data_IF_330963978979
#
_entry.id   IF_330963978979
#
_cell.length_a   1.000
_cell.length_b   1.000
_cell.length_c   1.000
_cell.angle_alpha   90.00
_cell.angle_beta   90.00
_cell.angle_gamma   90.00
#
_symmetry.space_group_name_H-M   'P 1'
#
loop_
_entity.id
_entity.type
_entity.pdbx_description
1 polymer ?
#
# COMPACT_ATOMS: atom_id res chain seq x y z
N UNK A 1 -12.02 19.06 3.26
CA UNK A 1 -12.18 17.50 3.52
C UNK A 1 -13.45 17.30 2.36
N UNK A 2 -12.81 16.20 1.70
CA UNK A 2 -13.55 15.52 0.77
C UNK A 2 -14.53 14.77 1.60
N UNK A 3 -15.68 14.75 1.20
CA UNK A 3 -17.16 13.91 1.83
C UNK A 3 -17.14 12.67 1.16
N UNK A 4 -16.72 11.99 -0.12
CA UNK A 4 -16.78 11.29 -0.45
C UNK A 4 -15.93 10.30 0.04
N UNK A 5 -16.84 8.89 -0.35
CA UNK A 5 -15.63 7.74 -0.08
C UNK A 5 -14.50 7.44 -0.88
N UNK A 6 -13.35 7.01 -0.38
CA UNK A 6 -12.36 6.86 -1.22
C UNK A 6 -12.57 5.14 -1.59
N UNK A 7 -12.33 5.49 -3.14
CA UNK A 7 -12.46 4.04 -3.81
C UNK A 7 -10.55 4.18 -4.23
N UNK A 8 -9.81 3.55 -3.32
CA UNK A 8 -8.51 2.86 -3.42
C UNK A 8 -8.15 1.82 -3.39
N UNK A 9 -8.27 1.39 -4.77
CA UNK A 9 -7.69 -0.14 -4.88
C UNK A 9 -7.10 -0.16 -6.56
N UNK A 10 -6.90 -1.30 -7.22
CA UNK A 10 -5.98 -1.33 -8.65
C UNK A 10 -6.94 -1.85 -9.83
N UNK A 11 -7.97 -1.53 -9.69
CA UNK A 11 -9.21 -2.10 -10.42
C UNK A 11 -8.84 -1.12 -12.07
N UNK A 12 -8.36 0.04 -11.91
CA UNK A 12 -7.77 0.72 -13.07
C UNK A 12 -6.46 -0.29 -13.70
N UNK A 13 -5.90 -0.74 -13.21
CA UNK A 13 -4.55 -1.43 -13.89
C UNK A 13 -5.18 -2.87 -15.02
N UNK A 14 -4.55 -2.40 -15.96
CA UNK A 14 -4.36 -3.35 -16.98
C UNK A 14 -3.88 -5.12 -16.71
N UNK A 15 -3.47 -4.83 -15.79
CA UNK A 15 -2.63 -6.40 -15.08
C UNK A 15 -3.45 -7.05 -14.49
N UNK A 16 -4.72 -6.11 -13.93
CA UNK A 16 -5.57 -7.01 -12.80
C UNK A 16 -6.19 -7.72 -13.96
N UNK A 17 -6.32 -7.35 -14.80
CA UNK A 17 -7.81 -7.91 -15.86
C UNK A 17 -7.00 -9.42 -16.13
N UNK A 18 -5.83 -9.49 -16.68
CA UNK A 18 -4.80 -10.47 -17.42
C UNK A 18 -4.43 -11.32 -16.25
N UNK A 19 -4.33 -10.65 -15.07
CA UNK A 19 -4.05 -11.84 -14.10
C UNK A 19 -5.39 -12.93 -13.73
N UNK A 20 -6.20 -12.32 -13.13
CA UNK A 20 -7.94 -13.04 -13.63
C UNK A 20 -8.18 -13.53 -14.66
N UNK A 21 -7.92 -13.14 -15.72
CA UNK A 21 -7.81 -14.22 -16.71
C UNK A 21 -6.88 -15.19 -16.83
N UNK A 22 -6.15 -15.76 -16.38
CA UNK A 22 -5.15 -16.43 -16.36
C UNK A 22 -5.48 -17.04 -15.36
N UNK A 23 -6.09 -17.06 -14.12
CA UNK A 23 -6.79 -17.73 -12.90
C UNK A 23 -8.18 -18.46 -13.15
N UNK A 24 -8.89 -17.52 -13.57
CA UNK A 24 -10.31 -18.02 -14.06
C UNK A 24 -10.27 -19.19 -14.37
N UNK A 25 -11.45 -19.77 -13.99
CA UNK A 25 -11.90 -21.72 -14.54
C UNK A 25 -10.46 -22.26 -13.56
N UNK A 26 -9.42 -22.01 -12.70
CA UNK A 26 -9.12 -23.12 -12.71
C UNK A 26 -8.84 -23.11 -11.14
N UNK A 27 -9.75 -24.30 -10.83
CA UNK A 27 -9.74 -24.91 -9.38
C UNK A 27 -8.95 -25.83 -8.56
N UNK A 28 -8.34 -25.48 -8.09
CA UNK A 28 -7.33 -26.58 -7.24
C UNK A 28 -7.96 -28.11 -6.50
N UNK A 29 -9.07 -28.10 -6.71
CA UNK A 29 -10.31 -29.04 -6.10
C UNK A 29 -10.29 -30.12 -6.86
N UNK A 30 -10.30 -29.46 -8.22
CA UNK A 30 -10.98 -30.58 -9.27
C UNK A 30 -9.71 -31.13 -9.88
N UNK A 31 -8.13 -30.97 -9.32
CA UNK A 31 -7.20 -31.61 -9.71
C UNK A 31 -6.38 -32.38 -8.91
N UNK A 32 -6.20 -33.85 -8.87
CA UNK A 32 -5.67 -34.75 -8.20
C UNK A 32 -4.25 -34.16 -7.61
N UNK A 33 -4.01 -33.43 -6.98
CA UNK A 33 -2.58 -32.88 -6.53
C UNK A 33 -2.40 -33.32 -4.99
N UNK A 34 -1.32 -34.04 -4.76
CA UNK A 34 -1.53 -34.23 -3.29
C UNK A 34 -0.67 -33.11 -2.43
N UNK A 35 -0.07 -32.10 -3.22
CA UNK A 35 0.71 -31.17 -2.73
C UNK A 35 1.27 -30.16 -3.39
N UNK A 36 1.86 -29.24 -3.38
CA UNK A 36 2.47 -27.88 -4.24
C UNK A 36 3.91 -28.57 -5.09
N UNK A 37 4.52 -29.12 -5.05
CA UNK A 37 5.55 -29.59 -5.75
C UNK A 37 4.75 -30.28 -7.20
N UNK A 38 3.68 -30.95 -6.70
CA UNK A 38 2.90 -31.85 -7.71
C UNK A 38 2.59 -30.59 -8.76
N UNK A 39 1.49 -29.53 -8.08
CA UNK A 39 1.00 -28.87 -8.85
C UNK A 39 2.16 -28.20 -9.60
N UNK A 40 3.01 -27.47 -8.78
CA UNK A 40 4.20 -27.09 -9.63
C UNK A 40 4.56 -27.38 -11.22
N UNK A 41 4.72 -28.57 -10.78
CA UNK A 41 5.53 -29.60 -11.60
C UNK A 41 4.46 -29.85 -13.04
N UNK A 42 3.31 -29.95 -12.34
CA UNK A 42 2.07 -29.95 -14.05
C UNK A 42 1.62 -28.72 -14.30
N UNK A 43 1.51 -27.78 -13.67
CA UNK A 43 0.86 -26.94 -14.29
C UNK A 43 1.58 -25.44 -13.73
N UNK A 44 2.85 -25.54 -14.13
CA UNK A 44 4.00 -24.56 -13.65
C UNK A 44 3.13 -22.77 -13.85
N UNK A 45 2.76 -23.06 -15.07
CA UNK A 45 1.78 -21.36 -15.32
C UNK A 45 0.95 -20.92 -14.31
N UNK A 46 0.50 -21.65 -13.70
CA UNK A 46 -0.74 -21.45 -12.90
C UNK A 46 -0.09 -21.71 -11.32
N UNK A 47 0.82 -22.27 -11.01
CA UNK A 47 1.41 -21.93 -9.80
C UNK A 47 2.24 -20.87 -9.84
N UNK A 48 2.56 -19.84 -11.20
CA UNK A 48 3.18 -18.52 -10.76
C UNK A 48 2.14 -17.69 -11.20
N UNK A 49 0.80 -17.80 -11.62
CA UNK A 49 -0.39 -17.05 -11.64
C UNK A 49 -0.87 -16.59 -10.08
N UNK A 50 -1.04 -17.93 -9.13
CA UNK A 50 -1.25 -17.97 -8.07
C UNK A 50 -0.60 -17.04 -7.07
N UNK A 51 0.89 -17.62 -7.08
CA UNK A 51 1.53 -16.55 -6.39
C UNK A 51 1.66 -14.83 -6.43
N UNK A 52 1.62 -14.88 -7.68
CA UNK A 52 1.30 -13.41 -8.50
C UNK A 52 0.54 -13.26 -8.05
N UNK A 53 -0.81 -14.17 -7.67
CA UNK A 53 -1.95 -13.37 -7.12
C UNK A 53 -1.72 -12.97 -6.08
N UNK A 54 -1.40 -13.71 -5.03
CA UNK A 54 -1.20 -13.57 -3.84
C UNK A 54 -0.33 -12.35 -3.27
N UNK A 55 0.59 -11.91 -4.28
CA UNK A 55 1.03 -10.62 -3.89
C UNK A 55 0.51 -9.17 -4.59
N UNK A 56 -0.27 -9.26 -5.17
CA UNK A 56 -1.09 -8.55 -6.13
C UNK A 56 -2.37 -8.13 -5.07
N UNK A 57 -3.11 -8.98 -4.67
CA UNK A 57 -3.94 -9.07 -3.93
C UNK A 57 -3.26 -8.49 -2.15
N UNK A 58 -2.29 -8.61 -1.76
CA UNK A 58 -1.75 -8.53 -0.62
C UNK A 58 -1.42 -7.12 -0.58
N UNK A 59 -1.47 -6.58 -2.36
CA UNK A 59 -0.81 -5.02 -2.45
C UNK A 59 -1.86 -4.18 -2.49
N UNK A 60 -3.01 -4.73 -3.09
CA UNK A 60 -4.55 -4.36 -3.55
C UNK A 60 -4.81 -3.44 -1.73
N UNK A 61 -5.07 -4.70 -0.85
CA UNK A 61 -5.26 -4.27 0.28
C UNK A 61 -4.70 -3.47 1.10
N UNK A 62 -3.38 -3.06 0.93
CA UNK A 62 -3.10 -1.77 1.29
C UNK A 62 -3.70 -0.34 0.85
N UNK A 63 -4.12 -0.18 -0.31
CA UNK A 63 -4.79 0.79 -0.43
C UNK A 63 -6.39 0.71 0.38
N UNK A 64 -7.13 -0.39 -0.16
CA UNK A 64 -8.02 -0.50 0.79
C UNK A 64 -8.37 -0.39 2.23
N UNK A 65 -7.10 -0.87 2.90
CA UNK A 65 -6.35 -0.03 4.66
C UNK A 65 -6.22 1.16 4.86
N UNK A 66 -5.43 2.03 3.85
CA UNK A 66 -5.25 3.05 4.04
C UNK A 66 -6.78 4.16 4.00
N UNK A 67 -7.78 3.54 3.48
CA UNK A 67 -9.18 4.18 3.12
C UNK A 67 -9.54 5.16 4.97
N UNK A 68 -9.00 3.60 5.67
CA UNK A 68 -9.43 3.88 7.49
C UNK A 68 -9.05 5.28 7.69
N UNK A 69 -7.97 5.91 6.80
CA UNK A 69 -7.18 7.46 7.85
C UNK A 69 -7.70 8.18 7.78
N UNK A 70 -8.17 8.58 6.39
CA UNK A 70 -9.03 9.61 5.99
C UNK A 70 -10.53 9.61 6.53
N UNK A 71 -11.12 8.12 7.03
CA UNK A 71 -12.21 8.06 8.06
C UNK A 71 -11.99 8.76 9.70
N UNK A 72 -10.63 8.15 10.22
CA UNK A 72 -10.56 9.10 11.36
C UNK A 72 -10.44 9.94 11.66
N UNK A 73 -9.76 10.83 10.89
CA UNK A 73 -9.57 12.33 10.26
C UNK A 73 -10.31 12.72 10.71
N UNK A 74 -12.40 12.49 9.85
CA UNK A 74 -12.92 12.73 9.76
C UNK A 74 -14.48 12.38 11.22
N UNK A 75 -13.83 11.93 12.36
CA UNK A 75 -14.11 11.70 13.37
C UNK A 75 -14.64 13.21 13.69
N UNK A 76 -16.23 13.16 14.09
CA UNK A 76 -17.02 14.78 14.73
C UNK A 76 -16.49 14.79 16.37
N UNK A 77 -16.58 13.53 16.73
CA UNK A 77 -16.73 13.58 18.09
C UNK A 77 -15.26 13.05 19.27
N UNK A 78 -14.37 14.27 19.36
CA UNK A 78 -13.42 13.75 19.86
C UNK A 78 -13.26 15.35 21.03
N UNK A 79 -12.35 14.44 22.00
CA UNK A 79 -12.45 13.28 22.94
C UNK A 79 -13.26 12.28 22.27
N UNK A 80 -12.42 10.99 22.43
CA UNK A 80 -13.65 10.17 21.96
C UNK A 80 -13.36 8.78 23.71
N UNK A 81 -14.56 8.95 24.49
CA UNK A 81 -14.81 8.23 25.69
C UNK A 81 -14.04 6.73 25.72
N UNK A 82 -13.36 6.70 26.57
CA UNK A 82 -12.31 5.37 26.99
C UNK A 82 -13.17 5.07 28.25
N UNK A 83 -13.05 3.68 28.63
CA UNK A 83 -12.93 3.15 29.94
C UNK A 83 -11.63 3.05 30.67
N UNK A 84 -10.74 3.82 30.41
CA UNK A 84 -9.58 3.87 31.09
C UNK A 84 -9.26 5.19 30.95
N UNK A 85 -9.17 6.02 29.88
CA UNK A 85 -9.16 7.05 30.08
C UNK A 85 -9.26 7.71 28.24
N UNK A 86 -10.21 9.26 28.27
CA UNK A 86 -10.71 9.64 27.16
C UNK A 86 -9.12 9.39 26.17
N UNK A 87 -9.36 9.33 24.89
CA UNK A 87 -8.65 9.73 23.84
C UNK A 87 -8.58 11.46 23.54
N UNK A 88 -7.64 12.01 23.80
CA UNK A 88 -7.83 13.73 23.74
C UNK A 88 -7.12 14.07 22.00
N UNK A 89 -7.52 15.31 21.99
CA UNK A 89 -7.39 15.78 20.65
C UNK A 89 -5.67 15.75 19.78
N UNK A 90 -4.98 15.19 20.99
CA UNK A 90 -3.34 15.28 20.56
C UNK A 90 -3.25 13.73 20.43
N UNK A 91 -3.64 12.91 21.60
CA UNK A 91 -3.66 11.72 20.92
C UNK A 91 -3.84 10.86 19.67
N UNK A 92 -4.99 11.82 19.65
CA UNK A 92 -5.52 10.92 18.35
C UNK A 92 -4.67 11.24 16.91
N UNK A 93 -4.58 12.54 16.78
CA UNK A 93 -3.75 13.16 15.71
C UNK A 93 -2.68 12.46 15.71
N UNK A 94 -2.01 12.23 16.68
CA UNK A 94 -0.72 11.25 16.88
C UNK A 94 -0.79 10.12 16.24
N UNK A 95 -1.93 9.23 17.10
CA UNK A 95 -2.52 8.03 16.75
C UNK A 95 -2.56 7.49 14.91
N UNK A 96 -3.06 8.64 14.61
CA UNK A 96 -3.46 8.82 12.82
C UNK A 96 -2.16 8.65 12.22
N UNK A 97 -1.08 9.65 12.63
CA UNK A 97 -0.51 9.75 11.76
C UNK A 97 0.91 8.75 12.23
N UNK A 98 1.03 8.04 13.03
CA UNK A 98 1.88 7.03 13.26
C UNK A 98 1.20 5.78 12.42
N UNK A 99 -0.21 5.25 12.87
CA UNK A 99 -1.00 4.46 11.75
C UNK A 99 -0.66 4.89 10.59
N UNK A 100 -0.78 5.90 9.84
CA UNK A 100 -1.17 6.31 8.42
C UNK A 100 1.19 5.77 7.92
N UNK A 101 1.78 6.24 8.57
CA UNK A 101 3.55 6.13 8.44
C UNK A 101 3.82 4.65 8.74
N UNK A 102 2.73 3.46 9.35
CA UNK A 102 3.08 2.06 9.45
C UNK A 102 2.31 1.73 8.24
N UNK A 103 1.34 2.30 7.62
CA UNK A 103 0.60 1.51 6.15
C UNK A 103 1.44 2.04 5.03
N UNK A 104 1.96 3.05 4.87
CA UNK A 104 3.46 4.00 4.13
C UNK A 104 4.76 2.52 3.75
N UNK A 105 4.58 2.37 4.95
CA UNK A 105 5.81 1.21 5.13
C UNK A 105 5.54 -0.22 4.52
N UNK A 106 4.04 -0.70 4.64
CA UNK A 106 3.68 -1.98 4.64
C UNK A 106 3.39 -1.78 3.04
N UNK A 107 2.99 -0.30 2.51
CA UNK A 107 2.81 -0.46 1.40
C UNK A 107 4.23 -0.99 0.19
N UNK A 108 5.27 0.08 0.85
CA UNK A 108 6.24 -0.30 0.16
C UNK A 108 7.14 -1.94 0.50
N UNK A 109 7.14 -2.16 1.05
CA UNK A 109 7.71 -3.55 1.24
C UNK A 109 6.86 -4.15 0.45
N UNK A 110 5.25 -4.67 0.28
CA UNK A 110 4.77 -5.35 -0.24
C UNK A 110 4.77 -4.96 -1.81
N UNK A 111 5.29 -3.84 -2.49
CA UNK A 111 5.21 -3.56 -3.71
C UNK A 111 6.62 -4.21 -4.14
N UNK A 112 7.83 -4.09 -3.12
CA UNK A 112 9.25 -4.60 -3.45
C UNK A 112 8.86 -6.34 -3.96
N UNK A 113 7.65 -6.47 -3.25
CA UNK A 113 7.52 -8.45 -2.78
C UNK A 113 6.92 -8.47 -4.16
N UNK A 114 6.03 -7.91 -4.60
CA UNK A 114 5.40 -8.33 -5.88
C UNK A 114 6.51 -7.89 -7.14
N UNK A 115 6.85 -7.14 -7.23
CA UNK A 115 8.00 -6.99 -7.71
C UNK A 115 9.38 -7.89 -7.99
N UNK A 116 9.58 -8.76 -7.00
CA UNK A 116 10.66 -10.06 -6.41
C UNK A 116 9.87 -10.82 -7.11
N UNK A 117 8.55 -11.05 -7.25
CA UNK A 117 7.45 -12.41 -7.70
C UNK A 117 7.70 -11.62 -8.76
N UNK A 118 6.97 -10.95 -9.58
CA UNK A 118 6.14 -11.30 -10.67
C UNK A 118 7.98 -11.46 -11.98
N UNK A 119 9.19 -10.35 -11.30
CA UNK A 119 10.99 -10.13 -12.53
C UNK A 119 11.46 -11.56 -11.88
N UNK A 120 10.61 -12.39 -11.16
CA UNK A 120 11.57 -13.41 -10.50
C UNK A 120 13.10 -13.24 -9.74
N UNK A 121 13.10 -12.44 -9.40
CA UNK A 121 14.20 -11.13 -8.97
C UNK A 121 15.47 -12.72 -7.97
N UNK A 122 14.82 -13.19 -7.08
CA UNK A 122 14.80 -14.11 -5.89
C UNK A 122 15.94 -13.33 -5.08
N UNK A 123 15.61 -12.46 -4.53
CA UNK A 123 15.92 -11.69 -3.66
C UNK A 123 15.57 -11.95 -2.43
N UNK A 124 16.22 -12.49 -1.24
CA UNK A 124 15.89 -12.87 -0.17
C UNK A 124 15.12 -11.48 0.35
N UNK A 125 14.12 -11.76 1.51
CA UNK A 125 12.95 -10.69 1.82
C UNK A 125 14.44 -9.87 3.15
N UNK A 126 15.25 -10.50 3.70
CA UNK A 126 16.22 -9.15 4.76
C UNK A 126 16.92 -9.09 4.09
N UNK A 127 17.38 -8.89 2.47
CA UNK A 127 17.28 -8.10 1.48
C UNK A 127 16.94 -7.52 0.62
N UNK A 128 15.81 -7.48 0.42
CA UNK A 128 14.66 -6.88 -0.22
C UNK A 128 14.27 -5.26 0.20
N UNK A 129 14.79 -4.24 -0.21
CA UNK A 129 15.10 -3.41 -0.11
C UNK A 129 15.42 -2.13 -1.37
N UNK A 130 14.99 -1.03 -1.49
CA UNK A 130 14.97 0.06 -2.50
C UNK A 130 16.53 0.01 -2.75
N UNK A 131 17.70 -0.12 -1.74
CA UNK A 131 18.98 -0.04 -2.72
C UNK A 131 19.34 -1.41 -3.43
N UNK A 132 19.33 -2.39 -3.25
CA UNK A 132 19.40 -3.64 -3.54
C UNK A 132 18.58 -3.95 -5.35
N UNK A 133 17.39 -3.50 -4.75
CA UNK A 133 16.50 -3.23 -6.08
C UNK A 133 17.01 -2.51 -7.32
N UNK A 134 17.48 -1.26 -6.87
CA UNK A 134 17.74 -0.14 -7.86
C UNK A 134 18.96 -0.83 -8.16
N UNK A 135 20.14 -1.75 -7.69
CA UNK A 135 21.19 -2.52 -8.16
C UNK A 135 20.87 -3.73 -9.22
N UNK A 136 19.56 -4.23 -9.49
CA UNK A 136 18.98 -5.61 -10.05
C UNK A 136 18.22 -4.88 -11.48
N UNK A 137 17.75 -3.96 -10.91
CA UNK A 137 16.44 -3.64 -11.82
C UNK A 137 17.27 -2.11 -12.62
N UNK A 138 18.15 -1.15 -12.10
CA UNK A 138 18.59 -0.19 -13.62
C UNK A 138 19.12 -0.45 -14.94
N UNK A 139 19.60 -1.75 -15.13
CA UNK A 139 19.91 -1.63 -16.08
C UNK A 139 18.77 -2.60 -17.26
N UNK A 140 18.01 -3.35 -16.43
CA UNK A 140 16.88 -4.32 -17.76
C UNK A 140 15.71 -3.47 -17.58
N UNK A 141 15.27 -2.90 -16.12
CA UNK A 141 13.81 -2.27 -15.62
C UNK A 141 13.77 -0.97 -15.24
N UNK A 142 14.34 -0.21 -15.67
CA UNK A 142 14.81 1.41 -15.34
C UNK A 142 13.55 1.84 -15.08
N UNK A 143 12.12 1.76 -15.76
CA UNK A 143 10.71 2.26 -14.95
C UNK A 143 10.50 1.57 -14.29
N UNK A 144 10.07 0.24 -14.13
CA UNK A 144 10.17 -0.29 -13.15
C UNK A 144 10.34 0.68 -11.81
N UNK A 145 11.91 0.24 -11.79
CA UNK A 145 12.50 0.99 -10.73
C UNK A 145 12.27 2.64 -10.57
N UNK A 146 11.33 3.40 -10.98
CA UNK A 146 11.36 4.66 -10.79
C UNK A 146 9.79 4.69 -9.97
N UNK A 147 9.05 4.11 -10.70
CA UNK A 147 7.62 3.54 -9.89
C UNK A 147 8.09 3.36 -8.65
N UNK A 148 9.29 2.56 -8.20
CA UNK A 148 9.33 1.70 -7.05
C UNK A 148 9.99 3.20 -5.79
N UNK A 149 11.08 3.89 -6.38
CA UNK A 149 11.43 4.96 -5.81
C UNK A 149 10.31 5.93 -5.26
N UNK A 150 9.02 5.98 -6.64
CA UNK A 150 8.03 7.08 -5.78
C UNK A 150 7.23 6.01 -4.75
N UNK A 151 7.07 5.00 -4.72
CA UNK A 151 6.09 4.12 -3.56
C UNK A 151 7.14 4.62 -2.40
N UNK A 152 8.73 3.89 -2.42
CA UNK A 152 9.46 4.20 -1.50
C UNK A 152 9.58 5.78 -0.74
N UNK A 153 9.24 6.94 -1.21
CA UNK A 153 9.25 8.07 -0.58
C UNK A 153 8.15 8.55 -0.05
N UNK A 154 6.92 7.92 -0.38
CA UNK A 154 5.81 7.80 0.10
C UNK A 154 5.34 8.19 1.88
N UNK A 155 4.72 9.29 2.30
CA UNK A 155 5.28 9.83 4.07
C UNK A 155 6.09 10.27 4.01
N UNK A 156 6.94 10.72 3.21
CA UNK A 156 8.29 11.48 3.61
C UNK A 156 8.02 12.84 4.55
N UNK A 157 6.95 13.35 4.08
CA UNK A 157 6.58 14.80 5.22
C UNK A 157 6.69 14.18 6.08
N UNK A 158 5.39 13.10 6.45
CA UNK A 158 5.24 12.85 7.86
C UNK A 158 6.02 12.06 8.62
N UNK A 159 7.13 11.63 8.40
CA UNK A 159 8.32 10.63 8.28
C UNK A 159 9.13 11.68 8.99
N UNK A 160 9.29 12.41 8.29
CA UNK A 160 10.64 13.62 8.98
C UNK A 160 10.40 14.22 10.06
N UNK A 161 8.71 14.56 10.01
CA UNK A 161 8.08 15.04 11.26
C UNK A 161 8.13 14.12 12.32
N UNK A 162 7.66 12.63 12.28
CA UNK A 162 8.38 11.71 13.20
C UNK A 162 9.56 11.35 13.71
N UNK A 163 10.61 11.49 12.45
CA UNK A 163 11.95 11.34 13.21
C UNK A 163 12.30 12.67 13.92
N UNK A 164 12.19 13.60 13.97
CA UNK A 164 12.18 14.85 14.63
C UNK A 164 11.56 14.33 15.90
N UNK A 165 10.27 14.06 16.08
CA UNK A 165 9.80 13.73 17.63
C UNK A 165 10.71 12.47 18.16
N UNK A 166 11.05 11.46 17.13
CA UNK A 166 11.96 10.14 17.93
C UNK A 166 13.23 10.69 18.53
N UNK A 167 14.22 12.04 17.83
CA UNK A 167 15.38 12.22 18.08
C UNK A 167 15.24 13.84 18.89
N UNK A 168 14.61 14.19 18.80
CA UNK A 168 14.71 15.22 19.46
C UNK A 168 13.73 15.70 20.48
N UNK A 169 12.54 14.87 20.30
CA UNK A 169 11.25 15.07 21.56
C UNK A 169 10.78 16.10 20.88
N UNK A 170 11.10 16.47 20.17
CA UNK A 170 9.68 17.48 18.86
C UNK A 170 8.72 17.00 18.32
N UNK A 171 7.26 16.93 18.68
CA UNK A 171 6.39 16.88 17.46
C UNK A 171 6.17 18.23 17.02
N UNK A 172 5.75 17.79 15.52
CA UNK A 172 4.70 19.13 15.51
C UNK A 172 3.78 18.55 14.53
N UNK A 173 2.38 18.29 15.14
CA UNK A 173 1.45 17.91 14.28
C UNK A 173 0.54 18.94 13.61
N UNK A 174 1.60 19.89 12.43
CA UNK A 174 1.00 20.92 12.11
C UNK A 174 0.27 22.10 12.73
N UNK A 175 0.54 22.01 14.21
CA UNK A 175 -0.05 22.92 15.57
C UNK A 175 0.43 24.12 15.21
N UNK A 176 1.77 24.46 14.71
CA UNK A 176 2.29 25.70 14.91
C UNK A 176 3.34 25.65 16.64
N UNK A 177 2.44 25.25 17.22
CA UNK A 177 2.90 25.14 18.67
C UNK A 177 2.31 23.55 19.40
N UNK A 178 3.11 22.82 19.01
CA UNK A 178 2.46 21.33 19.36
C UNK A 178 2.77 21.71 21.43
N UNK A 179 3.40 21.81 22.00
CA UNK A 179 3.93 21.63 22.97
C UNK A 179 2.74 22.34 23.82
N UNK A 180 2.41 23.65 23.55
CA UNK A 180 0.61 24.30 23.95
C UNK A 180 -0.26 23.33 23.50
N UNK A 181 -0.23 22.92 22.53
CA UNK A 181 -1.49 21.89 21.77
C UNK A 181 -1.25 20.79 22.49
N UNK A 182 -0.47 20.00 23.32
CA UNK A 182 -0.66 18.69 23.93
C UNK A 182 -1.07 19.20 25.40
N UNK A 183 -0.58 20.42 25.87
CA UNK A 183 -0.55 20.70 27.21
C UNK A 183 -2.17 21.20 27.25
N UNK A 184 -2.80 21.53 26.33
CA UNK A 184 -4.23 21.93 26.36
C UNK A 184 -5.44 20.92 25.81
N UNK A 185 -4.48 19.75 25.32
CA UNK A 185 -5.67 18.46 24.97
C UNK A 185 -5.67 17.75 26.33
N UNK A 186 -4.61 17.96 27.13
CA UNK A 186 -4.38 16.93 28.33
C UNK A 186 -5.55 17.46 29.56
N UNK A 187 -5.89 18.86 29.31
CA UNK A 187 -7.01 19.67 30.56
C UNK A 187 -7.88 18.93 29.75
N UNK A 188 -8.44 18.54 28.28
CA UNK A 188 -9.70 18.31 28.12
C UNK A 188 -10.59 17.13 28.49
N UNK A 189 -9.03 16.35 30.06
CA UNK A 189 -9.81 15.68 30.83
C UNK A 189 -9.96 15.93 31.96
N UNK A 190 -9.29 17.31 32.17
CA UNK A 190 -10.17 17.40 33.70
C UNK A 190 -11.23 18.39 33.96
N UNK A 191 -12.03 18.67 32.45
CA UNK A 191 -13.04 20.18 32.44
C UNK A 191 -12.34 21.25 32.86
N UNK A 192 -11.18 21.76 32.74
CA UNK A 192 -10.20 22.88 32.72
C UNK A 192 -10.36 23.35 31.35
N UNK A 193 -11.27 24.49 31.29
CA UNK A 193 -11.04 25.86 30.72
C UNK A 193 -10.02 26.89 30.49
N UNK A 194 -8.95 26.78 29.61
CA UNK A 194 -7.77 27.98 29.43
C UNK A 194 -8.36 29.05 29.01
N UNK A 195 -8.90 30.15 29.29
CA UNK A 195 -8.72 31.18 27.92
C UNK A 195 -7.72 31.76 27.55
N UNK A 196 -7.94 31.92 26.38
CA UNK A 196 -7.00 32.79 25.07
C UNK A 196 -6.69 31.49 24.58
N UNK A 197 -6.60 30.63 24.38
CA UNK A 197 -6.32 29.21 23.30
C UNK A 197 -7.59 28.00 22.63
N UNK A 198 -7.39 28.68 21.33
CA UNK A 198 -8.78 27.88 20.64
C UNK A 198 -8.10 26.25 20.11
N UNK A 199 -8.24 25.32 21.17
CA UNK A 199 -8.28 23.54 21.06
C UNK A 199 -8.65 23.43 19.89
N UNK A 200 -10.08 23.57 19.57
CA UNK A 200 -10.82 23.16 18.35
C UNK A 200 -10.46 23.82 17.27
N UNK A 201 -9.52 24.97 17.15
CA UNK A 201 -9.78 25.63 15.85
C UNK A 201 -8.08 25.04 15.31
N UNK A 202 -7.26 24.74 16.28
CA UNK A 202 -5.84 24.48 16.30
C UNK A 202 -5.94 23.17 15.85
N UNK A 203 -7.01 21.94 16.90
CA UNK A 203 -6.96 21.07 16.13
C UNK A 203 -7.63 20.52 14.74
N UNK A 204 -8.18 21.52 14.63
CA UNK A 204 -9.44 21.57 13.02
C UNK A 204 -8.17 21.78 12.01
N UNK A 205 -7.59 22.61 12.10
CA UNK A 205 -6.38 23.23 11.21
C UNK A 205 -5.06 22.24 11.14
N UNK A 206 -4.79 21.05 12.11
CA UNK A 206 -3.83 20.67 12.01
C UNK A 206 -4.21 19.43 11.27
N UNK A 207 -5.91 18.99 11.95
CA UNK A 207 -6.11 17.67 11.28
C UNK A 207 -6.40 17.88 9.36
N UNK A 208 -6.99 18.69 9.20
CA UNK A 208 -6.90 19.64 7.48
C UNK A 208 -5.63 19.52 6.87
N UNK A 209 -4.79 20.04 7.61
CA UNK A 209 -3.14 19.69 6.89
C UNK A 209 -2.93 18.17 6.85
N UNK A 210 -3.21 17.75 7.85
CA UNK A 210 -3.10 16.00 7.95
C UNK A 210 -3.09 15.57 6.52
N UNK A 211 -4.57 15.29 6.59
CA UNK A 211 -5.57 15.66 5.75
C UNK A 211 -5.20 15.47 4.42
N UNK A 212 -4.88 16.45 3.83
CA UNK A 212 -4.15 17.27 2.72
C UNK A 212 -2.84 16.29 2.13
N UNK A 213 -2.00 16.59 3.40
CA UNK A 213 -0.80 15.18 3.06
C UNK A 213 -1.32 13.92 3.10
N UNK A 214 -1.58 13.32 3.55
CA UNK A 214 -2.36 11.65 3.69
C UNK A 214 -2.49 11.67 2.50
N UNK A 215 -3.76 12.39 1.93
CA UNK A 215 -4.54 12.35 0.82
C UNK A 215 -3.67 11.87 -0.30
N UNK A 216 -3.11 13.25 -0.54
CA UNK A 216 -1.84 13.77 -1.54
C UNK A 216 -0.93 12.49 -2.17
N UNK A 217 -0.61 11.86 -0.46
CA UNK A 217 0.56 10.97 -0.87
C UNK A 217 0.14 9.35 -1.60
N UNK A 218 -1.32 9.35 -0.66
CA UNK A 218 -2.00 8.36 -1.17
C UNK A 218 -2.24 8.09 -2.40
N UNK A 219 -3.01 9.38 -2.84
CA UNK A 219 -3.07 9.45 -4.97
C UNK A 219 -1.40 8.80 -5.40
N UNK A 220 -0.42 10.03 -5.06
CA UNK A 220 0.87 9.80 -5.40
C UNK A 220 0.98 8.07 -5.55
N UNK A 221 1.15 7.39 -4.54
CA UNK A 221 1.53 6.03 -4.40
C UNK A 221 0.50 4.84 -5.46
N UNK A 222 -0.65 5.38 -5.41
CA UNK A 222 -2.03 4.86 -6.17
C UNK A 222 -1.40 5.06 -7.75
N UNK A 223 -0.98 6.25 -7.83
CA UNK A 223 -1.02 6.15 -8.89
C UNK A 223 0.19 5.44 -10.13
N UNK A 224 1.83 5.94 -8.92
CA UNK A 224 2.79 4.62 -8.99
C UNK A 224 2.84 3.21 -9.20
N UNK A 225 1.63 2.97 -8.62
CA UNK A 225 1.25 1.56 -8.24
C UNK A 225 0.71 0.86 -9.22
N UNK A 226 -0.38 1.82 -9.67
CA UNK A 226 -1.06 1.25 -11.27
C UNK A 226 -0.03 1.21 -12.26
N UNK A 227 0.77 2.07 -12.69
CA UNK A 227 1.80 2.25 -13.77
C UNK A 227 2.58 1.18 -13.48
N UNK A 228 3.27 0.88 -12.04
CA UNK A 228 4.19 -0.11 -11.92
C UNK A 228 3.59 -1.49 -12.44
N UNK A 229 2.21 -1.92 -11.51
CA UNK A 229 1.72 -3.10 -12.14
C UNK A 229 1.72 -3.02 -14.05
N UNK A 230 1.11 -2.34 -14.60
CA UNK A 230 1.12 -2.05 -15.69
C UNK A 230 1.88 -2.30 -16.52
N UNK A 231 3.20 -1.78 -16.38
CA UNK A 231 4.62 -2.29 -17.09
C UNK A 231 5.18 -3.45 -16.39
N UNK A 232 4.63 -4.36 -15.24
CA UNK A 232 5.08 -5.50 -14.91
C UNK A 232 4.07 -6.85 -16.36
N UNK A 233 2.85 -6.48 -16.43
CA UNK A 233 2.18 -6.74 -17.15
C UNK A 233 3.07 -7.77 -18.52
N UNK A 234 3.69 -7.38 -19.27
CA UNK A 234 4.58 -7.60 -20.58
C UNK A 234 5.18 -8.69 -19.65
N UNK A 235 5.92 -8.41 -18.61
CA UNK A 235 6.67 -9.87 -17.90
C UNK A 235 5.92 -10.59 -17.49
N UNK A 236 4.79 -10.24 -16.53
CA UNK A 236 3.66 -11.32 -16.09
C UNK A 236 3.46 -12.60 -17.46
N UNK A 237 2.99 -11.56 -18.31
CA UNK A 237 2.01 -12.14 -19.57
C UNK A 237 3.52 -13.46 -20.09
N UNK A 238 4.15 -13.20 -20.94
CA UNK A 238 4.88 -13.79 -21.47
C UNK A 238 5.51 -15.13 -20.59
N UNK A 239 6.43 -14.67 -19.46
CA UNK A 239 6.40 -15.43 -19.03
C UNK A 239 5.04 -16.73 -18.14
N UNK A 240 3.83 -16.52 -17.96
CA UNK A 240 2.85 -17.11 -18.11
C UNK A 240 2.93 -18.10 -19.20
N UNK A 241 2.71 -17.34 -20.24
CA UNK A 241 2.43 -17.94 -21.50
C UNK A 241 3.72 -18.87 -21.55
N UNK A 242 5.37 -18.61 -21.68
CA UNK A 242 6.15 -19.96 -21.68
C UNK A 242 6.13 -20.79 -20.72
N UNK A 243 5.42 -20.56 -19.52
CA UNK A 243 5.61 -22.05 -18.49
C UNK A 243 4.28 -22.77 -19.06
N UNK A 244 3.50 -21.96 -19.64
CA UNK A 244 2.34 -22.94 -20.33
C UNK A 244 2.60 -24.20 -21.21
N UNK A 245 3.41 -23.64 -21.70
CA UNK A 245 3.57 -24.54 -22.83
C UNK A 245 4.25 -26.11 -22.73
N UNK A 246 4.78 -26.40 -20.93
CA UNK A 246 5.25 -27.31 -20.37
C UNK A 246 4.10 -27.96 -18.98
N UNK A 247 2.99 -27.38 -19.66
CA UNK A 247 1.87 -28.15 -18.53
C UNK A 247 1.39 -28.51 -19.02
N UNK A 248 -0.06 -29.22 -18.22
CA UNK A 248 -0.65 -29.87 -18.77
C UNK A 248 -1.83 -29.53 -19.14
N UNK A 249 -2.71 -28.05 -18.61
CA UNK A 249 -3.77 -27.77 -18.99
C UNK A 249 -3.84 -26.99 -19.86
N UNK A 250 -2.34 -26.16 -20.01
CA UNK A 250 -2.05 -24.63 -21.17
C UNK A 250 -2.96 -24.02 -20.49
N UNK A 251 -2.97 -22.75 -21.00
CA UNK A 251 -3.65 -21.22 -20.75
C UNK A 251 -5.04 -21.45 -21.26
N UNK A 252 -5.99 -20.64 -20.22
CA UNK A 252 -7.07 -20.57 -20.44
C UNK A 252 -7.43 -19.56 -22.05
N UNK A 253 -8.26 -19.61 -22.59
CA UNK A 253 -8.94 -20.15 -23.79
C UNK A 253 -8.86 -18.30 -24.11
N UNK A 254 -9.46 -17.72 -23.21
CA UNK A 254 -9.48 -15.86 -22.60
C UNK A 254 -7.95 -15.45 -22.94
N UNK A 255 -7.10 -16.02 -22.20
CA UNK A 255 -5.66 -15.47 -22.00
C UNK A 255 -5.43 -15.63 -23.73
N UNK A 256 -5.27 -17.03 -24.36
CA UNK A 256 -5.08 -17.29 -25.60
C UNK A 256 -5.71 -16.02 -26.41
N UNK A 257 -6.99 -15.94 -26.39
CA UNK A 257 -7.23 -14.97 -27.66
C UNK A 257 -6.92 -12.93 -27.06
N UNK A 258 -7.00 -13.15 -26.09
CA UNK A 258 -6.84 -11.52 -25.90
C UNK A 258 -5.31 -10.90 -25.25
N UNK A 259 -4.59 -11.68 -24.51
CA UNK A 259 -3.31 -11.45 -24.07
C UNK A 259 -2.21 -11.81 -25.07
N UNK A 260 -2.09 -13.17 -25.14
CA UNK A 260 -0.73 -13.73 -26.12
C UNK A 260 -0.90 -12.76 -27.44
N UNK A 261 0.63 -12.89 -27.61
CA UNK A 261 1.47 -12.09 -28.72
C UNK A 261 0.89 -13.19 -29.81
N UNK A 262 0.38 -12.22 -31.32
CA UNK A 262 -0.16 -13.17 -32.30
C UNK A 262 1.32 -13.01 -33.20
N UNK A 263 1.86 -14.57 -33.33
CA UNK A 263 3.01 -14.14 -34.14
C UNK A 263 2.02 -13.74 -35.53
N UNK A 264 2.99 -12.69 -36.09
CA UNK A 264 2.63 -12.21 -37.28
C UNK A 264 3.34 -12.34 -38.12
#
# INVERSE_FOLDING_TARGET
>A
METEYFWWDLEESTFKGVLYDSINMYFLHDHPYKNWEEFKAADPHMAYAHLTYVRFDALEQQFVDLRVIPQMLGAKEIPLPSTVQNINRYDWLKSIVDLALFRFSSLRDIAFHFVNEVLEINLPDHKLNIKQLSKVLKENHPEILEHLKVIDQTGVPLRQDRNERAHKGFCNLYTDDDQMFKNMAWSESHSSCITGYDLVKTYEMARDKIYDVVVKEIKEALHACIELTDDLYVYYRDRHDALSKNSRSGVSHHFHGYHRVKDS
#
